data_IF_621465579968
#
_entry.id   IF_621465579968
#
_cell.length_a   1.000
_cell.length_b   1.000
_cell.length_c   1.000
_cell.angle_alpha   90.00
_cell.angle_beta   90.00
_cell.angle_gamma   90.00
#
_symmetry.space_group_name_H-M   'P 1'
#
loop_
_entity.id
_entity.type
_entity.pdbx_description
1 polymer ?
#
# COMPACT_ATOMS: atom_id res chain seq x y z
N UNK A 1 6.58 15.27 -2.47
CA UNK A 1 5.30 15.23 -2.26
C UNK A 1 4.27 15.67 -0.73
N UNK A 2 3.54 16.55 -0.09
CA UNK A 2 3.32 16.89 0.86
C UNK A 2 1.63 16.00 1.05
N UNK A 3 1.55 14.76 1.42
CA UNK A 3 0.39 14.23 1.73
C UNK A 3 -0.63 14.70 3.33
N UNK A 4 -1.72 15.39 2.79
CA UNK A 4 -2.30 15.73 4.33
C UNK A 4 -3.07 15.07 4.53
N UNK A 5 -2.92 14.16 5.74
CA UNK A 5 -4.38 13.21 6.17
C UNK A 5 -5.73 13.66 6.65
N UNK A 6 -6.76 14.19 5.50
CA UNK A 6 -8.08 14.05 6.08
C UNK A 6 -8.79 13.43 7.21
N UNK A 7 -9.07 13.73 8.19
CA UNK A 7 -10.19 13.98 10.00
C UNK A 7 -10.25 12.29 9.71
N UNK A 8 -9.52 11.18 9.95
CA UNK A 8 -9.74 10.21 10.64
C UNK A 8 -9.27 9.45 11.75
N UNK A 9 -10.14 8.62 12.14
CA UNK A 9 -9.55 7.96 13.50
C UNK A 9 -7.91 6.50 13.13
N UNK A 10 -7.04 6.59 14.15
CA UNK A 10 -5.92 6.27 13.95
C UNK A 10 -6.03 4.51 13.76
N UNK A 11 -5.30 4.24 12.90
CA UNK A 11 -5.36 2.66 12.88
C UNK A 11 -3.96 2.35 13.46
N UNK A 12 -3.41 1.53 14.41
CA UNK A 12 -2.47 1.06 15.15
C UNK A 12 -1.46 0.24 14.17
N UNK A 13 -0.29 0.01 13.23
CA UNK A 13 -0.03 -1.15 12.40
C UNK A 13 1.28 -1.53 13.49
N UNK A 14 2.05 -0.85 14.42
CA UNK A 14 2.71 -1.17 15.46
C UNK A 14 2.67 -0.69 16.54
N UNK A 15 2.55 -1.58 17.82
CA UNK A 15 2.44 -1.16 19.09
C UNK A 15 4.00 -2.06 20.01
N UNK A 16 4.77 -1.45 19.69
CA UNK A 16 5.84 -1.79 20.36
C UNK A 16 5.78 -1.18 21.74
N UNK A 17 6.34 -2.29 22.67
CA UNK A 17 6.44 -2.15 24.22
C UNK A 17 7.54 -2.68 24.15
N UNK A 18 9.35 -2.42 24.30
CA UNK A 18 10.36 -2.21 24.79
C UNK A 18 11.78 -1.50 23.79
N UNK A 19 12.55 -1.91 24.14
CA UNK A 19 13.65 -0.71 24.11
C UNK A 19 14.06 -1.39 22.49
N UNK A 20 14.39 -0.10 21.74
CA UNK A 20 15.23 -0.33 20.23
C UNK A 20 14.26 -1.04 19.38
N UNK A 21 13.13 -0.04 18.18
CA UNK A 21 13.74 -0.38 17.19
C UNK A 21 14.80 0.94 16.63
N UNK A 22 15.44 -0.19 15.74
CA UNK A 22 16.69 0.32 15.18
C UNK A 22 16.27 0.71 13.51
N UNK A 23 14.78 0.56 13.22
CA UNK A 23 14.47 1.41 11.62
C UNK A 23 13.12 1.43 11.64
N UNK A 24 12.80 2.82 12.01
CA UNK A 24 11.51 3.52 11.74
C UNK A 24 11.32 4.17 10.65
N UNK A 25 10.36 4.17 9.91
CA UNK A 25 10.29 4.65 8.26
C UNK A 25 9.20 5.93 8.38
N UNK A 26 8.89 5.91 10.00
CA UNK A 26 7.61 6.87 9.93
C UNK A 26 8.73 8.15 11.38
N UNK A 27 8.96 9.44 10.60
CA UNK A 27 9.56 10.23 11.54
C UNK A 27 8.44 11.18 12.08
N UNK A 28 8.74 11.38 13.77
CA UNK A 28 7.80 12.12 14.47
C UNK A 28 8.01 13.37 14.54
N UNK A 29 8.51 14.70 13.74
CA UNK A 29 8.85 15.67 14.00
C UNK A 29 8.53 16.62 15.38
N UNK A 30 6.54 16.05 15.62
CA UNK A 30 5.80 16.71 16.91
C UNK A 30 5.67 15.82 17.15
N UNK A 31 5.90 16.15 19.33
CA UNK A 31 5.70 15.35 20.14
C UNK A 31 4.07 14.51 19.61
N UNK A 32 3.02 15.82 19.43
CA UNK A 32 1.87 15.56 19.29
C UNK A 32 0.97 14.97 18.04
N UNK A 33 1.74 15.09 16.82
CA UNK A 33 1.72 14.57 15.68
C UNK A 33 2.72 13.48 15.09
N UNK A 34 2.73 12.24 15.77
CA UNK A 34 3.79 11.31 15.25
C UNK A 34 3.76 10.89 13.96
N UNK A 35 2.94 11.52 12.81
CA UNK A 35 2.28 10.81 11.38
C UNK A 35 2.61 11.89 10.51
N UNK A 36 3.39 12.92 10.16
CA UNK A 36 3.35 13.65 9.48
C UNK A 36 4.00 13.15 8.05
N UNK A 37 4.56 12.45 7.97
CA UNK A 37 5.74 12.18 7.18
C UNK A 37 5.76 9.91 6.81
N UNK A 38 5.26 9.97 6.08
CA UNK A 38 5.50 8.33 5.21
C UNK A 38 6.71 8.49 4.48
N UNK A 39 7.94 7.88 5.37
CA UNK A 39 9.42 7.74 4.86
C UNK A 39 10.35 6.38 4.07
N UNK A 40 9.95 6.50 2.10
CA UNK A 40 10.75 5.20 1.60
C UNK A 40 12.06 5.79 2.13
N UNK A 41 13.01 4.78 2.40
CA UNK A 41 14.30 4.74 2.81
C UNK A 41 14.79 5.08 4.25
N UNK A 42 15.84 4.42 5.46
CA UNK A 42 16.65 5.30 6.23
C UNK A 42 17.76 4.29 6.12
N UNK A 43 18.92 5.37 6.89
CA UNK A 43 19.92 5.28 7.17
C UNK A 43 21.03 4.37 5.90
N UNK A 44 21.93 5.19 5.29
CA UNK A 44 23.33 4.96 4.83
C UNK A 44 24.14 5.10 5.55
N UNK A 45 25.26 4.58 6.07
CA UNK A 45 27.15 4.54 6.49
C UNK A 45 28.01 4.58 5.29
N UNK A 46 28.88 5.13 6.01
CA UNK A 46 30.48 4.63 5.72
C UNK A 46 31.09 4.65 7.11
N UNK A 47 31.18 3.24 7.06
CA UNK A 47 31.90 3.08 8.09
C UNK A 47 33.60 3.18 8.42
N UNK A 48 33.82 4.20 7.34
CA UNK A 48 35.04 5.22 7.40
C UNK A 48 36.35 4.66 7.03
N UNK A 49 35.58 3.30 6.47
CA UNK A 49 37.06 2.71 5.31
C UNK A 49 37.69 2.92 3.91
N UNK A 50 36.45 4.14 3.55
CA UNK A 50 37.29 5.01 2.72
C UNK A 50 37.20 4.99 1.20
N UNK A 51 35.93 4.10 0.30
CA UNK A 51 35.94 3.83 -0.28
C UNK A 51 35.31 5.16 -1.25
N UNK A 52 36.33 5.60 -2.70
CA UNK A 52 35.48 6.91 -3.01
C UNK A 52 34.79 6.74 -4.27
N UNK A 53 33.62 5.38 -3.80
CA UNK A 53 32.82 5.40 -5.43
C UNK A 53 31.73 4.40 -4.63
N UNK A 54 31.64 4.69 -3.01
CA UNK A 54 29.90 4.08 -3.04
C UNK A 54 28.91 4.36 -3.94
N UNK A 55 27.99 4.37 -4.49
CA UNK A 55 26.76 4.47 -4.87
C UNK A 55 25.74 3.34 -4.35
N UNK A 56 24.14 3.75 -4.19
CA UNK A 56 23.81 2.98 -3.29
C UNK A 56 22.03 3.44 -4.33
N UNK A 57 21.38 2.51 -5.25
CA UNK A 57 20.47 3.13 -6.35
C UNK A 57 19.23 2.80 -5.32
N UNK A 58 18.01 3.10 -5.55
CA UNK A 58 16.67 2.87 -4.73
C UNK A 58 15.80 2.95 -6.19
N UNK A 59 15.07 2.31 -6.66
CA UNK A 59 13.87 1.84 -7.42
C UNK A 59 12.62 1.45 -6.77
N UNK A 60 12.26 2.55 -6.22
CA UNK A 60 10.82 2.34 -6.38
C UNK A 60 9.75 2.28 -7.74
N UNK A 61 8.77 1.44 -7.34
CA UNK A 61 7.44 1.93 -8.61
C UNK A 61 6.27 1.43 -7.96
N UNK A 62 5.38 1.60 -8.61
CA UNK A 62 3.65 1.79 -8.16
C UNK A 62 3.10 2.15 -6.58
N UNK A 63 3.71 3.06 -5.78
CA UNK A 63 3.79 3.35 -4.40
C UNK A 63 1.94 3.29 -4.63
N UNK A 64 1.35 2.49 -3.77
CA UNK A 64 -0.11 3.17 -2.90
C UNK A 64 -0.33 3.24 -1.89
N UNK A 65 -0.45 4.28 -0.93
CA UNK A 65 -1.14 4.75 -0.03
C UNK A 65 -2.37 4.73 0.48
N UNK A 66 -3.00 4.34 1.13
CA UNK A 66 -4.37 4.61 1.85
C UNK A 66 -4.28 5.02 2.98
N UNK A 67 -5.00 5.96 3.30
CA UNK A 67 -5.71 6.26 5.19
C UNK A 67 -6.38 5.73 5.54
N UNK A 68 -6.68 5.60 6.79
CA UNK A 68 -7.96 5.05 7.43
C UNK A 68 -7.77 3.52 7.27
N UNK A 69 -8.49 2.55 7.16
CA UNK A 69 -8.82 1.18 6.81
C UNK A 69 -7.58 0.64 6.41
N UNK A 70 -7.75 -1.01 5.66
CA UNK A 70 -7.42 -1.70 4.77
C UNK A 70 -7.66 -1.62 3.95
N UNK A 71 -9.54 -1.28 3.83
CA UNK A 71 -10.40 -1.39 2.82
C UNK A 71 -9.79 -1.12 1.31
N UNK A 72 -10.32 -1.88 0.24
CA UNK A 72 -9.50 -1.70 -0.64
C UNK A 72 -10.21 -2.81 -1.72
N UNK A 73 -9.69 -2.06 -3.21
CA UNK A 73 -10.54 -2.84 -4.20
C UNK A 73 -9.28 -4.09 -5.20
N UNK A 74 -9.29 -4.93 -5.39
CA UNK A 74 -7.58 -5.68 -6.31
C UNK A 74 -8.51 -6.33 -7.52
N UNK A 75 -7.69 -6.23 -8.60
CA UNK A 75 -7.92 -7.66 -9.57
C UNK A 75 -7.02 -8.49 -9.41
N UNK A 76 -6.95 -9.91 -9.62
CA UNK A 76 -5.97 -10.84 -9.78
C UNK A 76 -6.95 -11.74 -10.88
N UNK A 77 -5.38 -12.97 -10.68
CA UNK A 77 -5.60 -13.68 -12.06
C UNK A 77 -6.18 -14.78 -11.81
N UNK A 78 -6.25 -15.24 -10.23
CA UNK A 78 -7.32 -16.77 -10.10
C UNK A 78 -8.52 -16.28 -9.16
N UNK A 79 -10.00 -17.21 -9.02
CA UNK A 79 -10.87 -16.62 -8.89
C UNK A 79 -10.54 -16.57 -7.35
N UNK A 80 -9.80 -17.51 -6.82
CA UNK A 80 -9.72 -17.06 -5.81
C UNK A 80 -8.17 -16.51 -4.97
N UNK A 81 -8.62 -15.85 -3.92
CA UNK A 81 -7.87 -14.38 -3.48
C UNK A 81 -6.24 -15.09 -3.33
N UNK A 82 -6.50 -15.99 -2.23
CA UNK A 82 -5.03 -16.95 -2.10
C UNK A 82 -4.19 -17.40 -2.74
N UNK A 83 -5.03 -17.94 -4.11
CA UNK A 83 -3.90 -18.36 -5.32
C UNK A 83 -3.90 -17.59 -6.33
N UNK A 84 -4.31 -16.35 -6.51
CA UNK A 84 -3.62 -15.27 -6.98
C UNK A 84 -2.16 -15.07 -7.06
N UNK A 85 -1.34 -15.20 -8.00
CA UNK A 85 0.27 -14.57 -8.31
C UNK A 85 0.32 -13.87 -9.04
N UNK A 86 -0.49 -12.57 -9.34
CA UNK A 86 -0.71 -11.27 -10.13
C UNK A 86 -2.27 -10.54 -9.90
N UNK A 87 -1.64 -9.70 -9.01
CA UNK A 87 -2.89 -8.54 -8.28
C UNK A 87 -2.42 -7.08 -8.41
N UNK A 88 -3.62 -6.51 -8.37
CA UNK A 88 -3.54 -4.92 -9.01
C UNK A 88 -4.37 -4.46 -8.56
N UNK A 89 -4.14 -3.37 -7.46
CA UNK A 89 -4.46 -2.75 -6.60
C UNK A 89 -5.68 -1.32 -7.61
N UNK A 90 -6.69 -1.29 -7.17
CA UNK A 90 -7.59 -0.27 -7.76
C UNK A 90 -7.86 0.71 -6.90
N UNK A 91 -7.56 2.34 -7.64
CA UNK A 91 -8.35 3.20 -6.51
C UNK A 91 -9.23 3.24 -6.39
N UNK A 92 -10.26 3.30 -5.26
CA UNK A 92 -11.31 3.49 -4.96
C UNK A 92 -11.77 4.81 -5.79
N UNK A 93 -12.62 5.28 -5.73
CA UNK A 93 -13.01 6.71 -6.11
C UNK A 93 -14.07 6.98 -5.16
N UNK A 94 -14.96 6.28 -4.76
CA UNK A 94 -16.44 6.31 -4.33
C UNK A 94 -16.44 4.66 -3.33
N UNK A 95 -16.85 4.84 -2.13
CA UNK A 95 -17.59 3.55 -0.93
C UNK A 95 -19.17 4.36 -1.13
N UNK A 96 -19.89 3.17 -1.67
CA UNK A 96 -21.35 3.52 -1.46
C UNK A 96 -22.01 2.39 -0.44
N UNK A 97 -22.93 2.32 -0.22
CA UNK A 97 -23.94 1.43 0.32
C UNK A 97 -24.09 0.34 -0.93
N UNK A 98 -23.35 -0.73 -0.83
CA UNK A 98 -23.73 -1.76 -1.92
C UNK A 98 -22.61 -1.31 -3.64
N UNK A 99 -21.99 -0.51 -3.50
CA UNK A 99 -21.46 -0.09 -4.62
C UNK A 99 -19.86 0.49 -4.29
N UNK A 100 -19.16 0.42 -5.07
CA UNK A 100 -17.87 0.95 -5.17
C UNK A 100 -17.20 1.25 -6.48
N UNK A 101 -16.79 2.53 -6.63
CA UNK A 101 -16.26 3.08 -7.88
C UNK A 101 -15.07 2.97 -7.50
N UNK A 102 -14.74 2.41 -8.72
CA UNK A 102 -12.98 2.58 -8.94
C UNK A 102 -12.51 3.47 -10.21
N UNK A 103 -11.02 3.56 -10.25
CA UNK A 103 -10.47 4.16 -11.08
C UNK A 103 -9.94 2.99 -11.67
N UNK A 104 -10.09 1.86 -13.09
CA UNK A 104 -9.39 0.69 -13.48
C UNK A 104 -7.89 0.61 -13.61
N UNK A 105 -7.38 0.26 -12.76
CA UNK A 105 -5.69 -0.09 -13.34
C UNK A 105 -5.17 -1.65 -13.64
N UNK A 106 -4.85 -1.45 -14.82
CA UNK A 106 -4.75 -2.99 -15.02
C UNK A 106 -3.57 -3.30 -14.89
N UNK A 107 -2.47 -2.66 -14.28
CA UNK A 107 -1.38 -3.19 -13.54
C UNK A 107 -0.70 -3.97 -14.86
N UNK A 108 -0.26 -5.60 -14.75
CA UNK A 108 0.15 -6.21 -15.47
C UNK A 108 -0.65 -6.71 -16.60
N UNK A 109 -1.80 -7.12 -16.43
CA UNK A 109 -2.85 -7.03 -17.08
C UNK A 109 -2.93 -6.92 -18.26
N UNK A 110 -3.32 -7.59 -19.36
CA UNK A 110 -3.93 -7.11 -20.86
C UNK A 110 -4.99 -7.18 -21.51
N UNK A 111 -5.35 -6.19 -21.90
CA UNK A 111 -6.93 -6.03 -22.51
C UNK A 111 -7.34 -7.28 -22.96
N UNK A 112 -9.06 -7.79 -22.86
CA UNK A 112 -9.32 -9.22 -23.14
C UNK A 112 -9.03 -10.03 -21.82
N UNK A 113 -8.08 -9.83 -21.41
CA UNK A 113 -7.84 -10.94 -20.01
C UNK A 113 -9.11 -10.92 -18.95
N UNK A 114 -9.51 -12.37 -19.01
CA UNK A 114 -10.34 -12.60 -17.36
C UNK A 114 -9.94 -12.11 -16.30
N UNK A 115 -10.03 -11.43 -15.30
CA UNK A 115 -9.48 -11.08 -14.51
C UNK A 115 -10.70 -11.39 -13.43
N UNK A 116 -10.44 -11.41 -12.24
CA UNK A 116 -11.36 -11.41 -10.94
C UNK A 116 -11.05 -10.15 -9.68
N UNK A 117 -12.39 -9.75 -9.67
CA UNK A 117 -12.46 -8.63 -8.79
C UNK A 117 -12.90 -9.04 -7.26
N UNK A 118 -11.60 -8.65 -6.53
CA UNK A 118 -11.92 -9.03 -4.55
C UNK A 118 -12.18 -7.00 -4.17
N UNK A 119 -13.00 -7.70 -3.24
CA UNK A 119 -13.56 -6.70 -2.16
C UNK A 119 -12.89 -6.78 -0.91
N UNK A 120 -11.45 -6.17 -0.37
CA UNK A 120 -10.94 -6.99 0.65
C UNK A 120 -12.05 -5.88 1.72
N UNK A 121 -12.19 -5.65 2.70
CA UNK A 121 -12.48 -5.15 4.34
C UNK A 121 -12.11 -4.53 4.82
N UNK A 122 -12.53 -3.48 5.52
CA UNK A 122 -11.60 -2.35 6.91
C UNK A 122 -11.07 -3.90 7.70
N UNK A 123 -11.31 -5.29 7.79
CA UNK A 123 -10.96 -6.05 8.80
C UNK A 123 -9.94 -7.33 7.98
N UNK A 124 -9.58 -6.63 6.77
CA UNK A 124 -8.38 -7.69 5.72
C UNK A 124 -9.28 -8.81 5.24
N UNK A 125 -10.60 -9.25 5.34
CA UNK A 125 -11.27 -10.30 4.91
C UNK A 125 -11.45 -9.60 3.38
N UNK A 126 -11.65 -10.92 2.46
CA UNK A 126 -11.49 -10.25 1.41
C UNK A 126 -12.69 -11.13 0.68
N UNK A 127 -13.64 -10.91 -0.35
CA UNK A 127 -14.87 -11.00 -0.96
C UNK A 127 -14.33 -12.29 -1.78
N UNK A 128 -15.64 -13.34 -1.95
CA UNK A 128 -15.39 -14.02 -3.65
C UNK A 128 -14.95 -13.18 -4.63
N UNK A 129 -13.91 -13.48 -5.53
CA UNK A 129 -13.45 -13.07 -6.57
C UNK A 129 -14.65 -12.89 -7.56
N UNK A 130 -14.68 -11.98 -8.41
CA UNK A 130 -16.23 -11.95 -9.07
C UNK A 130 -15.60 -11.17 -10.93
N UNK A 131 -15.48 -12.42 -11.75
CA UNK A 131 -14.80 -12.44 -12.62
C UNK A 131 -15.35 -11.50 -13.90
N UNK A 132 -14.59 -10.88 -14.59
CA UNK A 132 -14.23 -9.43 -15.00
C UNK A 132 -13.56 -9.51 -16.97
N UNK A 133 -13.88 -9.24 -18.19
CA UNK A 133 -12.91 -9.15 -18.87
C UNK A 133 -12.54 -7.96 -19.27
N UNK A 134 -11.26 -7.49 -18.71
CA UNK A 134 -10.23 -6.19 -18.88
C UNK A 134 -10.95 -5.76 -20.77
N UNK A 135 -11.34 -4.60 -20.85
CA UNK A 135 -11.96 -3.89 -22.41
C UNK A 135 -10.87 -2.92 -22.70
#
# INVERSE_FOLDING_TARGET
LVITKPNGSRFVIDRHTGYQSWISNTNCRNPSDPWEYFQFQNYFDDDGSGFTQERADFFYDDIYLQFGTQARVEIGNQPDYSSCDNISVQRPLNWGTGSIDVELNFGAFSPGSTVYVFVVGENGLVSAGHPITLQ
#
